data_IF_889623507227
#
_entry.id   IF_889623507227
#
_cell.length_a   1.000
_cell.length_b   1.000
_cell.length_c   1.000
_cell.angle_alpha   90.00
_cell.angle_beta   90.00
_cell.angle_gamma   90.00
#
_symmetry.space_group_name_H-M   'P 1'
#
loop_
_entity.id
_entity.type
_entity.pdbx_description
1 polymer ?
#
# COMPACT_ATOMS: atom_id res chain seq x y z
N UNK A 1 21.20 -16.01 -0.69
CA UNK A 1 20.69 -15.42 -1.83
C UNK A 1 18.81 -15.07 -2.29
N UNK A 2 18.74 -13.60 -1.33
CA UNK A 2 17.26 -13.19 -1.80
C UNK A 2 17.04 -12.96 -3.07
N UNK A 3 16.48 -14.14 -4.36
CA UNK A 3 15.64 -13.82 -5.13
C UNK A 3 14.48 -12.95 -4.96
N UNK A 4 15.18 -11.82 -5.71
CA UNK A 4 14.20 -10.33 -5.83
C UNK A 4 12.68 -10.43 -6.30
N UNK A 5 11.77 -11.63 -5.85
CA UNK A 5 10.45 -12.28 -5.90
C UNK A 5 10.18 -10.21 -5.85
N UNK A 6 9.61 -9.54 -7.18
CA UNK A 6 9.17 -8.10 -6.72
C UNK A 6 7.73 -8.07 -5.35
N UNK A 7 8.50 -7.46 -4.56
CA UNK A 7 7.70 -7.65 -3.31
C UNK A 7 6.41 -5.82 -3.53
N UNK A 8 4.99 -6.79 -3.33
CA UNK A 8 3.86 -5.36 -2.92
C UNK A 8 3.90 -5.65 -1.27
N UNK A 9 4.18 -4.84 -0.80
CA UNK A 9 3.65 -4.55 0.83
C UNK A 9 3.30 -3.99 1.20
N UNK A 10 1.71 -4.26 2.23
CA UNK A 10 1.56 -3.11 2.96
C UNK A 10 1.91 -3.52 4.76
N UNK A 11 2.19 -2.35 5.19
CA UNK A 11 2.82 -2.19 6.44
C UNK A 11 2.26 -1.40 7.05
N UNK A 12 2.05 -1.52 8.41
CA UNK A 12 1.55 -0.96 9.03
C UNK A 12 2.70 0.52 9.50
N UNK A 13 1.94 1.26 9.32
CA UNK A 13 3.27 3.11 9.70
C UNK A 13 2.55 4.09 10.72
N UNK A 14 3.55 4.63 10.85
CA UNK A 14 3.56 5.92 12.18
C UNK A 14 4.59 7.06 11.69
N UNK A 15 3.69 7.99 11.77
CA UNK A 15 3.90 9.53 11.51
C UNK A 15 5.30 10.20 13.00
N UNK A 16 4.96 8.99 13.65
CA UNK A 16 6.06 9.71 15.44
C UNK A 16 6.31 7.85 15.67
N UNK A 17 7.42 8.46 16.48
CA UNK A 17 8.89 7.47 16.56
C UNK A 17 8.23 5.91 17.42
N UNK A 18 8.73 5.10 16.62
CA UNK A 18 8.11 3.50 17.35
C UNK A 18 9.32 2.96 17.14
N UNK A 19 9.76 2.60 18.67
CA UNK A 19 10.51 1.58 18.99
C UNK A 19 10.27 -0.11 17.92
N UNK A 20 11.70 -0.55 17.48
CA UNK A 20 11.61 -1.61 16.72
C UNK A 20 10.92 -1.18 15.22
N UNK A 21 10.77 -0.02 15.03
CA UNK A 21 9.90 0.14 13.37
C UNK A 21 11.25 0.83 12.62
N UNK A 22 11.50 0.30 11.34
CA UNK A 22 12.33 1.14 10.78
C UNK A 22 11.85 2.45 10.06
N UNK A 23 12.80 3.57 10.15
CA UNK A 23 12.77 5.11 9.91
C UNK A 23 12.86 4.84 8.40
N UNK A 24 12.03 5.19 7.78
CA UNK A 24 12.17 5.26 6.60
C UNK A 24 11.72 6.88 5.43
N UNK A 25 12.38 7.03 4.65
CA UNK A 25 12.66 8.72 4.11
C UNK A 25 11.18 9.04 3.37
N UNK A 26 10.37 8.85 4.01
CA UNK A 26 8.82 8.97 3.09
C UNK A 26 7.72 9.85 4.49
N UNK A 27 7.51 11.02 3.89
CA UNK A 27 6.92 12.04 4.96
C UNK A 27 5.13 11.64 4.56
N UNK A 28 4.56 11.92 5.96
CA UNK A 28 3.23 11.97 5.76
C UNK A 28 3.00 13.12 6.74
N UNK A 29 2.01 14.49 6.41
CA UNK A 29 1.89 15.39 7.06
C UNK A 29 3.40 16.41 7.70
N UNK A 30 4.39 16.35 6.66
CA UNK A 30 5.81 16.77 7.20
C UNK A 30 6.27 15.84 8.01
N UNK A 31 5.77 14.57 8.63
CA UNK A 31 6.48 14.07 9.44
C UNK A 31 7.44 12.74 8.58
N UNK A 32 8.31 12.23 9.51
CA UNK A 32 9.02 11.25 8.96
C UNK A 32 7.80 9.52 9.14
N UNK A 33 7.91 8.59 8.15
CA UNK A 33 7.21 7.62 8.51
C UNK A 33 8.07 6.77 8.93
N UNK A 34 7.63 6.17 9.82
CA UNK A 34 8.38 4.68 10.67
C UNK A 34 7.40 3.63 10.43
N UNK A 35 7.86 2.31 9.99
CA UNK A 35 7.14 1.26 9.67
C UNK A 35 7.37 -0.03 10.34
N UNK A 36 6.53 -0.78 10.01
CA UNK A 36 6.64 -2.27 11.06
C UNK A 36 7.74 -3.31 10.25
N UNK A 37 8.28 -3.90 11.21
CA UNK A 37 9.39 -4.76 10.75
C UNK A 37 8.50 -5.84 9.65
N UNK A 38 7.48 -6.25 10.21
CA UNK A 38 6.50 -7.54 9.53
C UNK A 38 5.19 -6.84 8.64
N UNK A 39 5.34 -7.29 7.37
CA UNK A 39 4.19 -7.20 6.35
C UNK A 39 2.89 -7.76 7.32
N UNK A 40 1.64 -6.68 7.35
CA UNK A 40 0.92 -6.81 7.24
C UNK A 40 -0.11 -7.70 6.01
N UNK A 41 0.39 -7.22 4.94
CA UNK A 41 -0.07 -8.02 3.72
C UNK A 41 0.72 -8.06 2.77
N UNK A 42 0.83 -9.54 1.77
CA UNK A 42 2.05 -9.44 1.01
C UNK A 42 1.49 -9.26 -0.02
N UNK A 43 1.90 -9.17 -1.32
CA UNK A 43 1.70 -9.42 -2.94
C UNK A 43 0.43 -10.47 -3.27
N UNK A 44 1.40 -11.71 -2.69
CA UNK A 44 0.27 -12.87 -2.70
C UNK A 44 -0.84 -12.95 -2.44
N UNK A 45 -1.55 -12.05 -1.48
CA UNK A 45 -2.66 -11.50 -0.79
C UNK A 45 -3.27 -10.69 -1.69
N UNK A 46 -3.46 -9.93 -2.54
CA UNK A 46 -3.77 -9.03 -3.32
C UNK A 46 -4.31 -9.46 -4.77
N UNK A 47 -5.57 -9.63 -4.86
CA UNK A 47 -6.31 -10.10 -6.07
C UNK A 47 -6.27 -9.44 -7.30
N UNK A 48 -6.06 -8.38 -7.34
CA UNK A 48 -6.41 -7.40 -8.07
C UNK A 48 -6.03 -6.18 -8.00
N UNK A 49 -5.60 -5.07 -8.73
CA UNK A 49 -5.51 -3.35 -8.87
C UNK A 49 -5.72 -2.84 -10.11
N UNK A 50 -6.84 -2.28 -10.01
CA UNK A 50 -8.04 -1.46 -11.04
C UNK A 50 -7.12 -0.02 -10.86
N UNK A 51 -7.19 0.62 -12.18
CA UNK A 51 -6.59 1.84 -11.84
C UNK A 51 -7.63 2.99 -12.10
N UNK A 52 -7.89 3.78 -11.58
CA UNK A 52 -9.16 4.37 -11.84
C UNK A 52 -8.49 6.14 -11.85
N UNK A 53 -9.47 7.09 -11.26
CA UNK A 53 -9.02 8.47 -11.43
C UNK A 53 -10.41 8.87 -10.22
N UNK A 54 -9.74 9.83 -9.89
CA UNK A 54 -10.81 10.58 -8.44
C UNK A 54 -11.29 11.79 -8.72
N UNK A 55 -12.32 12.74 -8.37
CA UNK A 55 -13.08 13.46 -8.77
C UNK A 55 -12.17 14.95 -8.85
N UNK A 56 -10.77 14.92 -8.24
CA UNK A 56 -9.64 16.05 -8.66
C UNK A 56 -9.28 15.73 -10.01
N UNK A 57 -9.42 14.45 -10.96
CA UNK A 57 -8.48 14.08 -11.82
C UNK A 57 -7.16 13.08 -11.55
N UNK A 58 -6.71 12.94 -9.95
CA UNK A 58 -5.55 12.36 -9.79
C UNK A 58 -5.84 11.29 -9.90
N UNK A 59 -4.78 10.40 -10.24
CA UNK A 59 -4.44 8.83 -10.80
C UNK A 59 -4.71 8.19 -9.35
N UNK A 60 -5.42 7.18 -9.47
CA UNK A 60 -5.34 6.30 -8.25
C UNK A 60 -5.67 5.08 -8.19
N UNK A 61 -5.61 3.92 -7.62
CA UNK A 61 -5.16 2.49 -7.67
C UNK A 61 -5.91 2.11 -6.74
N UNK A 62 -7.21 0.72 -7.27
CA UNK A 62 -7.88 0.67 -6.00
C UNK A 62 -7.23 -1.39 -6.09
N UNK A 63 -7.15 -1.16 -4.69
CA UNK A 63 -6.79 -2.76 -4.47
C UNK A 63 -8.03 -3.79 -3.90
N UNK A 64 -7.79 -5.14 -4.64
CA UNK A 64 -9.13 -6.14 -4.19
C UNK A 64 -8.25 -6.59 -3.41
N UNK A 65 -7.97 -7.74 -2.31
CA UNK A 65 -7.82 -8.22 -1.13
C UNK A 65 -8.72 -10.14 -1.00
N UNK A 66 -7.67 -10.97 -0.84
CA UNK A 66 -8.21 -12.16 -0.83
C UNK A 66 -9.23 -12.03 0.69
N UNK A 67 -10.05 -13.31 0.95
CA UNK A 67 -10.88 -12.45 2.14
C UNK A 67 -10.12 -12.18 3.29
N UNK A 68 -8.94 -13.20 3.29
CA UNK A 68 -8.18 -13.35 4.95
C UNK A 68 -6.80 -12.26 5.36
N UNK A 69 -6.46 -11.41 3.55
CA UNK A 69 -6.12 -9.74 3.69
C UNK A 69 -7.28 -9.35 4.17
N UNK A 70 -8.09 -9.21 3.51
CA UNK A 70 -9.46 -8.06 3.93
C UNK A 70 -9.58 -8.27 5.39
N UNK A 71 -9.91 -9.23 6.61
CA UNK A 71 -10.11 -9.35 7.62
C UNK A 71 -8.32 -8.76 8.41
N UNK A 72 -7.39 -8.89 8.07
CA UNK A 72 -6.48 -8.12 8.54
C UNK A 72 -6.11 -6.85 7.84
N UNK A 73 -6.45 -6.04 6.66
CA UNK A 73 -6.67 -4.89 6.51
C UNK A 73 -7.49 -4.11 7.46
N UNK A 74 -9.67 -4.81 8.01
CA UNK A 74 -10.43 -4.23 8.59
C UNK A 74 -9.25 -3.97 9.79
N UNK A 75 -8.70 -5.36 10.64
CA UNK A 75 -8.38 -5.12 11.48
C UNK A 75 -7.26 -4.19 11.81
N UNK A 76 -6.42 -3.66 11.20
CA UNK A 76 -5.83 -3.08 10.86
C UNK A 76 -5.75 -1.20 10.80
N UNK A 77 -6.86 -1.56 10.04
CA UNK A 77 -7.78 0.01 9.66
C UNK A 77 -8.68 0.48 11.44
N UNK A 78 -9.09 -0.60 11.93
CA UNK A 78 -9.77 -0.32 13.04
C UNK A 78 -9.03 -0.30 14.13
N UNK A 79 -7.58 -1.20 14.45
CA UNK A 79 -6.62 -0.68 15.73
C UNK A 79 -6.29 -0.05 15.59
N UNK A 80 -6.17 0.50 14.26
CA UNK A 80 -4.80 2.02 14.30
C UNK A 80 -5.76 3.20 13.38
N UNK A 81 -7.17 3.51 13.50
CA UNK A 81 -8.07 4.58 13.28
C UNK A 81 -6.69 5.88 12.91
N UNK A 82 -6.93 6.92 11.89
CA UNK A 82 -6.08 7.47 11.63
C UNK A 82 -4.69 7.59 11.77
N UNK A 83 -4.06 6.35 11.16
CA UNK A 83 -2.96 6.60 10.68
C UNK A 83 -2.13 5.82 9.49
N UNK A 84 -1.01 5.96 9.35
CA UNK A 84 -0.81 5.97 8.25
C UNK A 84 -0.63 4.04 8.20
N UNK A 85 -0.45 3.92 6.87
CA UNK A 85 -0.66 2.31 6.26
C UNK A 85 0.58 2.43 5.07
N UNK A 86 2.09 1.94 5.04
CA UNK A 86 3.14 2.36 4.22
C UNK A 86 2.54 1.38 3.16
N UNK A 87 2.55 1.45 1.86
CA UNK A 87 2.63 0.59 0.43
C UNK A 87 3.90 0.70 -0.05
N UNK A 88 4.87 -0.62 0.24
CA UNK A 88 5.97 -0.67 -0.66
C UNK A 88 6.12 -1.49 -1.53
N UNK A 89 7.00 -1.28 -2.49
CA UNK A 89 7.40 -2.07 -3.66
C UNK A 89 9.16 -1.86 -3.28
N UNK A 90 9.45 -2.92 -3.65
CA UNK A 90 10.92 -3.57 -3.12
C UNK A 90 11.60 -2.91 -2.19
N UNK A 91 11.02 -2.64 -0.88
CA UNK A 91 10.88 -2.10 0.31
C UNK A 91 11.31 -0.90 -0.01
N UNK A 92 10.98 0.24 -0.56
CA UNK A 92 10.64 1.64 -1.09
C UNK A 92 9.11 1.62 -0.35
N UNK A 93 8.89 2.88 0.33
CA UNK A 93 7.35 3.58 0.34
C UNK A 93 7.03 4.01 -0.49
N UNK A 94 6.19 3.75 -1.58
CA UNK A 94 5.40 4.82 -3.04
C UNK A 94 4.24 5.36 -2.44
N UNK A 95 3.26 5.05 -1.30
CA UNK A 95 2.11 5.70 -0.72
C UNK A 95 2.05 5.29 0.55
N UNK A 96 1.86 6.31 1.34
CA UNK A 96 0.96 6.31 2.87
C UNK A 96 -0.10 6.41 3.12
N UNK A 97 -1.10 6.42 2.88
CA UNK A 97 -2.57 6.42 2.69
C UNK A 97 -3.01 6.56 4.16
N UNK A 98 -3.44 7.46 4.76
CA UNK A 98 -4.13 7.51 6.13
C UNK A 98 -5.51 6.91 6.38
N UNK A 99 -5.50 5.86 6.91
CA UNK A 99 -6.73 5.16 7.19
C UNK A 99 -7.85 5.82 8.23
N UNK A 100 -8.55 6.65 7.43
CA UNK A 100 -9.91 7.29 8.04
C UNK A 100 -10.98 6.82 8.88
N UNK A 101 -11.19 5.37 8.16
CA UNK A 101 -12.27 4.61 8.43
C UNK A 101 -11.80 3.18 7.90
N UNK A 102 -12.44 2.11 8.74
CA UNK A 102 -12.85 1.19 8.66
C UNK A 102 -12.28 0.57 7.11
N UNK A 103 -11.68 -0.41 6.84
CA UNK A 103 -11.41 -0.64 5.56
C UNK A 103 -12.18 -2.07 5.09
N UNK A 104 -13.00 -2.92 4.44
CA UNK A 104 -13.80 -4.04 4.75
C UNK A 104 -13.43 -4.92 3.30
N UNK A 105 -13.43 -3.96 2.48
CA UNK A 105 -13.21 -4.70 0.82
C UNK A 105 -11.95 -4.14 0.16
N UNK A 106 -11.55 -3.18 -0.04
CA UNK A 106 -10.61 -2.63 -1.11
C UNK A 106 -9.93 -0.99 -0.32
N UNK A 107 -8.52 -0.98 -0.42
CA UNK A 107 -7.56 0.16 -0.69
C UNK A 107 -7.83 0.94 -1.75
N UNK A 108 -8.22 1.79 -1.80
CA UNK A 108 -7.43 3.05 -2.74
C UNK A 108 -6.45 4.12 -2.21
N UNK A 109 -5.56 4.19 -3.23
CA UNK A 109 -4.39 4.56 -3.18
C UNK A 109 -4.56 5.58 -3.94
N UNK A 110 -4.34 6.80 -3.40
CA UNK A 110 -4.01 8.26 -4.42
C UNK A 110 -2.44 8.43 -4.62
N UNK A 111 -1.98 8.90 -5.79
CA UNK A 111 -1.04 8.72 -6.34
C UNK A 111 -0.16 10.88 -6.33
N UNK A 112 -1.19 11.32 -6.13
CA UNK A 112 -1.03 13.44 -5.91
C UNK A 112 -1.42 13.65 -7.51
N UNK A 113 -0.68 14.65 -7.46
CA UNK A 113 -0.56 15.76 -8.74
C UNK A 113 0.93 15.56 -8.96
N UNK A 114 1.78 14.98 -8.79
CA UNK A 114 3.28 14.87 -9.49
C UNK A 114 3.41 14.75 -10.82
N UNK A 115 4.30 15.04 -11.12
CA UNK A 115 4.03 15.20 -12.86
C UNK A 115 4.68 13.61 -13.01
N UNK A 116 4.99 12.74 -12.16
CA UNK A 116 4.88 11.47 -12.93
C UNK A 116 3.84 10.61 -12.55
N UNK A 117 2.65 10.81 -11.76
CA UNK A 117 1.99 9.95 -10.31
C UNK A 117 1.10 9.31 -11.47
N UNK A 118 0.78 9.68 -13.15
CA UNK A 118 0.29 8.63 -13.53
C UNK A 118 0.42 7.23 -14.25
N UNK A 119 1.79 7.36 -14.25
CA UNK A 119 3.35 6.64 -14.85
C UNK A 119 3.71 5.37 -13.24
N UNK A 120 3.43 6.19 -12.21
CA UNK A 120 3.66 5.47 -11.48
C UNK A 120 2.37 4.89 -10.63
N UNK A 121 1.56 5.17 -11.15
CA UNK A 121 -0.06 4.35 -10.59
C UNK A 121 -0.04 3.23 -11.28
N UNK A 122 0.36 3.44 -12.78
CA UNK A 122 0.33 2.64 -13.85
C UNK A 122 1.44 1.65 -13.64
N UNK A 123 2.09 1.66 -13.38
CA UNK A 123 3.36 0.51 -12.66
C UNK A 123 3.27 -0.38 -11.90
N UNK A 124 2.80 0.75 -10.79
CA UNK A 124 2.42 0.02 -9.50
C UNK A 124 0.86 -1.11 -9.70
N UNK A 125 0.31 -0.64 -10.90
CA UNK A 125 -0.93 -2.08 -11.22
C UNK A 125 -0.74 -3.04 -12.12
N UNK A 126 0.30 -2.57 -13.11
CA UNK A 126 0.59 -3.77 -13.83
C UNK A 126 2.05 -4.66 -12.91
N UNK A 127 2.34 -4.30 -12.09
CA UNK A 127 3.21 -4.98 -11.32
C UNK A 127 2.46 -5.97 -10.38
N UNK A 128 0.90 -6.08 -9.80
CA UNK A 128 0.26 -6.42 -9.06
C UNK A 128 -0.19 -7.42 -9.90
N UNK A 129 -0.74 -7.18 -11.05
CA UNK A 129 -2.02 -7.32 -11.99
C UNK A 129 -0.94 -9.03 -13.00
N UNK A 130 0.42 -8.79 -12.84
CA UNK A 130 1.35 -9.35 -14.04
C UNK A 130 1.54 -10.58 -12.85
N UNK A 131 1.77 -10.28 -11.33
CA UNK A 131 2.07 -11.12 -10.34
C UNK A 131 0.45 -12.30 -10.28
N UNK A 132 -0.72 -11.53 -10.54
CA UNK A 132 -1.75 -12.52 -10.53
C UNK A 132 -1.80 -13.45 -11.63
N UNK A 133 -1.81 -12.66 -12.47
CA UNK A 133 -2.15 -13.50 -13.96
C UNK A 133 -0.70 -14.87 -14.10
N UNK A 134 0.13 -14.28 -13.47
CA UNK A 134 1.21 -15.62 -13.64
C UNK A 134 0.43 -16.82 -12.48
N UNK A 135 0.29 -16.29 -11.84
CA UNK A 135 -0.57 -17.89 -10.79
C UNK A 135 -1.09 -18.48 -11.17
N UNK A 136 -2.41 -17.93 -12.15
CA UNK A 136 -3.70 -18.61 -13.10
C UNK A 136 -2.92 -19.59 -14.09
N UNK A 137 -1.86 -19.40 -14.95
CA UNK A 137 -1.62 -19.92 -15.65
C UNK A 137 -0.57 -21.35 -15.21
#
# INVERSE_FOLDING_TARGET
>A
MDTHRSSVELRAASNSSKNDWKRLDYHVGGLDTWVAPEPTIVLDEIVSARRSIDDFGRPTVILTFTEEARKKMTRLSTDRASRPVAVLVDGTIIAAPVLMQEVDDTLTICFGTRRNAVVEANEFADRINKHTNSKTN
#
